data_IF_706231110278
#
_entry.id   IF_706231110278
#
_cell.length_a   1.000
_cell.length_b   1.000
_cell.length_c   1.000
_cell.angle_alpha   90.00
_cell.angle_beta   90.00
_cell.angle_gamma   90.00
#
_symmetry.space_group_name_H-M   'P 1'
#
loop_
_entity.id
_entity.type
_entity.pdbx_description
1 polymer ?
#
# COMPACT_ATOMS: atom_id res chain seq x y z
N UNK A 1 15.33 -77.10 -33.07
CA UNK A 1 14.84 -76.23 -32.05
C UNK A 1 16.04 -76.14 -30.88
N UNK A 2 16.85 -75.53 -31.25
CA UNK A 2 18.01 -75.34 -29.94
C UNK A 2 18.76 -73.92 -30.44
N UNK A 3 18.02 -72.81 -31.36
CA UNK A 3 18.94 -71.73 -31.96
C UNK A 3 18.00 -70.32 -31.19
N UNK A 4 17.14 -70.54 -30.18
CA UNK A 4 16.27 -69.01 -30.16
C UNK A 4 16.44 -68.63 -28.99
N UNK A 5 17.17 -69.14 -27.97
CA UNK A 5 17.08 -68.73 -26.43
C UNK A 5 18.63 -67.86 -26.81
N UNK A 6 19.54 -67.75 -27.74
CA UNK A 6 20.82 -67.22 -27.41
C UNK A 6 20.33 -65.42 -27.66
N UNK A 7 19.63 -65.27 -28.85
CA UNK A 7 19.19 -64.16 -29.24
C UNK A 7 18.28 -63.69 -28.08
N UNK A 8 17.28 -63.92 -27.84
CA UNK A 8 16.41 -63.71 -26.62
C UNK A 8 17.62 -62.64 -25.73
N UNK A 9 18.76 -63.64 -25.07
CA UNK A 9 19.16 -63.45 -24.03
C UNK A 9 19.98 -61.89 -24.69
N UNK A 10 20.72 -61.95 -25.48
CA UNK A 10 21.27 -60.61 -26.52
C UNK A 10 20.38 -59.80 -26.11
N UNK A 11 19.19 -59.75 -26.73
CA UNK A 11 18.23 -58.67 -26.41
C UNK A 11 18.17 -58.01 -25.41
N UNK A 12 17.62 -59.09 -24.48
CA UNK A 12 17.76 -58.64 -22.99
C UNK A 12 19.13 -57.84 -22.10
N UNK A 13 19.90 -57.97 -22.32
CA UNK A 13 21.50 -57.93 -22.32
C UNK A 13 21.68 -56.39 -22.89
N UNK A 14 21.01 -56.22 -23.87
CA UNK A 14 21.42 -54.64 -25.01
C UNK A 14 20.50 -53.83 -24.65
N UNK A 15 19.09 -53.97 -24.21
CA UNK A 15 18.08 -53.20 -23.29
C UNK A 15 18.73 -52.92 -21.93
N UNK A 16 19.10 -53.88 -21.45
CA UNK A 16 19.45 -53.72 -19.73
C UNK A 16 20.75 -53.00 -19.97
N UNK A 17 22.03 -52.28 -20.93
CA UNK A 17 23.19 -51.52 -20.94
C UNK A 17 22.21 -50.51 -21.57
N UNK A 18 21.03 -50.55 -22.41
CA UNK A 18 20.68 -49.27 -22.68
C UNK A 18 19.81 -48.21 -21.70
N UNK A 19 19.71 -48.92 -20.82
CA UNK A 19 18.47 -48.86 -19.54
C UNK A 19 19.83 -48.15 -18.91
N UNK A 20 20.48 -49.08 -18.18
CA UNK A 20 22.04 -48.27 -17.47
C UNK A 20 22.48 -46.98 -17.82
N UNK A 21 22.28 -47.19 -19.34
CA UNK A 21 23.35 -45.91 -19.95
C UNK A 21 22.18 -45.03 -19.47
N UNK A 22 21.03 -44.77 -19.86
CA UNK A 22 19.80 -43.70 -19.39
C UNK A 22 19.75 -43.22 -18.23
N UNK A 23 20.09 -44.17 -17.28
CA UNK A 23 20.24 -44.12 -15.76
C UNK A 23 21.35 -42.71 -15.47
N UNK A 24 22.60 -43.14 -16.06
CA UNK A 24 23.90 -43.03 -15.92
C UNK A 24 23.71 -41.23 -15.92
N UNK A 25 23.32 -41.30 -17.79
CA UNK A 25 22.87 -39.72 -17.82
C UNK A 25 21.91 -39.07 -17.30
N UNK A 26 21.20 -39.22 -16.61
CA UNK A 26 19.86 -39.15 -15.57
C UNK A 26 20.52 -38.94 -14.38
N UNK A 27 21.43 -39.48 -13.67
CA UNK A 27 22.71 -39.29 -12.64
C UNK A 27 23.42 -38.40 -13.14
N UNK A 28 23.92 -38.16 -13.89
CA UNK A 28 24.95 -37.21 -14.38
C UNK A 28 24.35 -35.96 -14.58
N UNK A 29 23.03 -35.79 -14.90
CA UNK A 29 22.28 -34.44 -14.82
C UNK A 29 21.91 -34.22 -13.64
N UNK A 30 21.54 -35.49 -12.93
CA UNK A 30 21.34 -34.92 -11.38
C UNK A 30 22.33 -34.37 -10.66
N UNK A 31 23.47 -34.79 -10.59
CA UNK A 31 24.27 -34.04 -10.03
C UNK A 31 25.12 -32.90 -10.81
N UNK A 32 24.99 -32.68 -11.82
CA UNK A 32 24.87 -31.42 -12.58
C UNK A 32 23.80 -30.21 -12.10
N UNK A 33 22.65 -30.56 -11.94
CA UNK A 33 21.75 -29.80 -11.43
C UNK A 33 21.95 -29.83 -9.76
N UNK A 34 22.48 -30.30 -8.99
CA UNK A 34 23.03 -30.31 -7.44
C UNK A 34 23.90 -29.61 -7.20
N UNK A 35 25.31 -29.88 -7.78
CA UNK A 35 26.78 -29.33 -7.84
C UNK A 35 26.53 -27.98 -8.07
N UNK A 36 26.31 -28.12 -9.38
CA UNK A 36 27.05 -26.60 -10.32
C UNK A 36 25.71 -25.62 -9.91
N UNK A 37 24.59 -25.88 -10.04
CA UNK A 37 23.17 -24.83 -9.82
C UNK A 37 22.39 -24.81 -8.50
N UNK A 38 22.97 -25.84 -7.63
CA UNK A 38 22.15 -26.16 -5.91
C UNK A 38 22.82 -24.92 -5.48
N UNK A 39 23.77 -24.16 -5.55
CA UNK A 39 24.10 -22.91 -4.76
C UNK A 39 23.20 -21.75 -5.20
N UNK A 40 22.69 -21.92 -6.17
CA UNK A 40 21.79 -20.79 -6.97
C UNK A 40 20.02 -20.91 -6.83
N UNK A 41 19.86 -22.29 -6.81
CA UNK A 41 18.87 -22.52 -6.36
C UNK A 41 18.41 -22.46 -4.78
N UNK A 42 19.78 -23.00 -4.24
CA UNK A 42 19.55 -22.57 -2.72
C UNK A 42 19.06 -20.71 -2.27
N UNK A 43 19.40 -20.67 -3.24
CA UNK A 43 19.36 -18.80 -3.13
C UNK A 43 18.01 -18.38 -3.50
N UNK A 44 17.87 -19.19 -4.70
CA UNK A 44 15.97 -18.75 -5.26
C UNK A 44 14.94 -19.45 -4.53
N UNK A 45 15.55 -20.75 -3.54
CA UNK A 45 14.11 -21.41 -2.79
C UNK A 45 14.35 -20.22 -1.44
N UNK A 46 15.82 -19.16 -0.88
CA UNK A 46 15.64 -18.54 0.05
C UNK A 46 15.15 -17.12 -0.29
N UNK A 47 14.56 -16.78 -1.28
CA UNK A 47 14.02 -15.08 -2.27
C UNK A 47 12.55 -15.46 -1.84
N UNK A 48 12.10 -17.08 -2.36
CA UNK A 48 10.61 -17.15 -2.33
C UNK A 48 9.68 -16.83 -0.90
N UNK A 49 10.50 -17.46 0.35
CA UNK A 49 10.19 -17.26 1.60
C UNK A 49 10.21 -15.99 1.91
N UNK A 50 11.47 -14.84 1.80
CA UNK A 50 11.63 -13.73 1.70
C UNK A 50 10.52 -12.65 1.67
N UNK A 51 9.92 -11.58 2.36
CA UNK A 51 8.97 -10.97 2.28
C UNK A 51 9.56 -9.58 2.71
N UNK A 52 9.95 -8.66 1.96
CA UNK A 52 10.21 -7.45 1.91
C UNK A 52 9.04 -6.51 2.18
N UNK A 53 8.59 -6.05 3.43
CA UNK A 53 7.38 -4.80 3.35
C UNK A 53 8.05 -3.34 3.52
N UNK A 54 7.96 -2.33 2.69
CA UNK A 54 7.84 -1.19 2.65
C UNK A 54 7.04 -0.99 3.97
N UNK A 55 7.72 0.36 4.83
CA UNK A 55 6.83 0.75 5.86
C UNK A 55 6.80 2.15 5.50
N UNK A 56 5.72 2.70 5.32
CA UNK A 56 5.36 4.40 5.05
C UNK A 56 5.54 4.99 5.93
N UNK A 57 6.31 6.42 5.75
CA UNK A 57 6.66 7.38 6.93
C UNK A 57 5.48 8.08 6.76
N UNK A 58 5.24 9.00 8.45
CA UNK A 58 4.65 9.53 8.12
C UNK A 58 5.21 10.83 7.70
N UNK A 59 3.67 11.44 6.91
CA UNK A 59 4.25 13.04 6.29
C UNK A 59 4.57 13.87 7.34
N UNK A 60 4.92 15.03 7.32
CA UNK A 60 5.09 16.36 8.24
C UNK A 60 3.94 17.13 8.00
N UNK A 61 3.43 17.64 8.88
CA UNK A 61 2.82 18.43 9.30
C UNK A 61 2.78 19.71 8.80
N UNK A 62 1.79 20.43 8.18
CA UNK A 62 1.68 21.62 7.43
C UNK A 62 1.35 22.93 8.67
N UNK A 63 2.17 23.53 9.38
CA UNK A 63 1.63 24.72 10.32
C UNK A 63 1.70 26.40 9.68
N UNK A 64 0.54 27.09 10.18
CA UNK A 64 0.73 28.34 10.39
C UNK A 64 2.04 29.11 10.47
N UNK A 65 1.89 30.24 10.87
CA UNK A 65 3.16 30.74 11.40
C UNK A 65 2.92 30.96 13.13
N UNK A 66 2.04 30.32 13.52
CA UNK A 66 1.67 30.66 14.83
C UNK A 66 1.91 29.53 15.77
N UNK A 67 2.41 28.21 14.64
CA UNK A 67 2.18 26.82 15.15
C UNK A 67 0.67 25.73 14.92
N UNK A 68 -0.38 26.59 14.38
CA UNK A 68 -1.60 26.01 14.01
C UNK A 68 -1.69 24.99 12.80
N UNK A 69 -2.30 24.33 13.00
CA UNK A 69 -2.26 23.24 11.90
C UNK A 69 -2.74 23.21 10.57
N UNK A 70 -2.56 23.27 9.69
CA UNK A 70 -3.06 23.51 8.29
C UNK A 70 -3.54 22.37 7.99
N UNK A 71 -2.51 21.21 8.17
CA UNK A 71 -2.34 20.50 7.28
C UNK A 71 -1.86 18.88 8.06
N UNK A 72 -2.34 17.93 8.24
CA UNK A 72 -2.16 17.01 8.94
C UNK A 72 -2.78 15.58 8.42
N UNK A 73 -1.89 14.67 8.86
CA UNK A 73 -2.37 13.41 9.11
C UNK A 73 -3.62 12.34 9.88
N UNK A 74 -4.08 11.38 9.23
CA UNK A 74 -5.26 10.75 10.42
C UNK A 74 -5.22 9.63 10.00
N UNK A 75 -5.11 9.04 10.69
CA UNK A 75 -5.33 7.33 10.26
C UNK A 75 -7.03 7.28 9.42
N UNK A 76 -7.05 6.56 8.09
CA UNK A 76 -8.05 5.84 7.54
C UNK A 76 -8.79 4.27 7.61
N UNK A 77 -9.60 4.11 8.05
CA UNK A 77 -9.98 2.78 8.40
C UNK A 77 -10.69 1.74 6.90
N UNK A 78 -9.74 0.91 5.95
CA UNK A 78 -10.24 0.50 5.17
C UNK A 78 -10.72 -1.09 5.17
N UNK A 79 -11.78 -1.33 5.09
CA UNK A 79 -12.42 -2.77 5.09
C UNK A 79 -12.30 -3.30 4.20
N UNK A 80 -11.56 -4.14 4.28
CA UNK A 80 -11.09 -5.38 3.36
C UNK A 80 -12.29 -6.84 3.31
N UNK A 81 -12.63 -7.06 2.47
CA UNK A 81 -13.24 -8.65 2.22
C UNK A 81 -12.76 -9.26 1.38
N UNK A 82 -12.52 -10.76 2.13
CA UNK A 82 -11.83 -12.12 1.12
C UNK A 82 -13.14 -12.84 1.16
N UNK A 83 -13.85 -13.07 -0.30
CA UNK A 83 -15.16 -13.77 -0.32
C UNK A 83 -15.00 -15.01 -0.18
N UNK A 84 -13.97 -15.76 -0.21
CA UNK A 84 -14.14 -17.59 0.08
C UNK A 84 -14.07 -17.57 1.44
N UNK A 85 -13.87 -16.70 2.54
CA UNK A 85 -14.37 -16.82 4.16
C UNK A 85 -15.56 -15.91 4.81
N UNK A 86 -16.43 -14.91 3.54
CA UNK A 86 -17.55 -14.38 3.98
C UNK A 86 -18.38 -14.75 3.31
N UNK A 87 -19.18 -15.13 4.61
CA UNK A 87 -20.24 -15.77 4.06
C UNK A 87 -21.91 -15.34 4.21
N UNK A 88 -22.98 -15.40 3.78
CA UNK A 88 -24.14 -15.00 3.53
C UNK A 88 -24.20 -14.06 5.36
N UNK A 89 -24.39 -15.19 6.20
CA UNK A 89 -24.17 -14.74 7.74
C UNK A 89 -23.07 -13.53 7.79
N UNK A 90 -21.99 -13.24 7.53
CA UNK A 90 -21.11 -12.52 7.52
C UNK A 90 -22.05 -10.96 7.24
N UNK A 91 -22.82 -11.49 6.14
CA UNK A 91 -22.95 -10.31 5.46
C UNK A 91 -24.26 -9.57 5.98
N UNK A 92 -25.18 -10.48 6.72
CA UNK A 92 -26.39 -10.07 7.45
C UNK A 92 -25.41 -9.21 8.78
N UNK A 93 -24.65 -9.99 9.14
CA UNK A 93 -24.41 -9.33 10.87
C UNK A 93 -23.64 -7.96 10.18
N UNK A 94 -22.68 -8.01 9.22
CA UNK A 94 -22.06 -6.64 8.56
C UNK A 94 -23.20 -5.18 8.71
N UNK A 95 -24.54 -5.62 7.92
CA UNK A 95 -25.17 -4.81 7.46
C UNK A 95 -26.19 -4.49 9.12
N UNK A 96 -26.49 -5.35 9.98
CA UNK A 96 -27.00 -5.16 11.16
C UNK A 96 -26.16 -4.50 12.32
N UNK A 97 -24.52 -4.07 12.09
CA UNK A 97 -23.59 -3.59 12.94
C UNK A 97 -23.33 -2.33 12.48
N UNK A 98 -23.63 -2.13 10.99
CA UNK A 98 -23.07 -0.95 10.33
C UNK A 98 -24.56 -0.57 9.73
N UNK A 99 -25.82 0.46 10.36
CA UNK A 99 -26.80 0.91 10.07
C UNK A 99 -26.59 1.63 9.07
N UNK A 100 -26.29 0.67 7.71
CA UNK A 100 -25.29 2.23 6.38
C UNK A 100 -26.40 2.49 5.74
N UNK A 101 -26.89 3.77 5.62
CA UNK A 101 -27.68 4.36 4.42
C UNK A 101 -26.65 4.23 3.16
N UNK A 102 -26.01 4.17 2.61
CA UNK A 102 -25.39 3.88 1.30
C UNK A 102 -24.19 3.45 0.99
N UNK A 103 -24.00 2.06 1.76
CA UNK A 103 -23.37 1.24 1.09
C UNK A 103 -23.79 0.24 -0.24
N UNK A 104 -23.26 0.84 -1.36
CA UNK A 104 -23.90 0.10 -2.18
C UNK A 104 -23.77 -2.09 -2.43
N UNK A 105 -24.17 -2.25 -1.73
CA UNK A 105 -24.10 -4.09 -1.37
C UNK A 105 -24.91 -4.42 -2.69
N UNK A 106 -24.96 -3.73 -4.00
CA UNK A 106 -24.78 -4.63 -4.96
C UNK A 106 -23.71 -4.34 -5.47
N UNK A 107 -23.23 -3.18 -5.10
CA UNK A 107 -21.20 -3.06 -5.58
C UNK A 107 -20.16 -3.72 -5.14
N UNK A 108 -20.71 -4.11 -3.86
CA UNK A 108 -20.02 -5.11 -2.89
C UNK A 108 -20.39 -6.43 -3.72
N UNK A 109 -21.60 -6.63 -3.79
CA UNK A 109 -21.82 -8.00 -3.70
C UNK A 109 -21.32 -8.34 -5.21
N UNK A 110 -21.64 -7.64 -6.11
CA UNK A 110 -20.91 -7.83 -7.87
C UNK A 110 -19.55 -7.71 -8.01
N UNK A 111 -18.30 -6.92 -6.57
CA UNK A 111 -17.55 -6.91 -7.11
C UNK A 111 -16.79 -8.62 -6.35
N UNK A 112 -17.82 -9.11 -5.77
CA UNK A 112 -17.66 -10.25 -4.75
C UNK A 112 -18.00 -11.36 -6.06
N UNK A 113 -19.05 -11.45 -6.70
CA UNK A 113 -19.29 -12.56 -7.70
C UNK A 113 -17.93 -12.28 -9.18
N UNK A 114 -17.72 -10.74 -9.28
CA UNK A 114 -15.99 -11.24 -10.12
C UNK A 114 -14.87 -11.98 -9.69
N UNK A 115 -15.29 -11.89 -8.36
CA UNK A 115 -13.77 -11.94 -7.58
C UNK A 115 -13.58 -13.57 -7.76
N UNK A 116 -14.97 -14.44 -7.77
CA UNK A 116 -15.14 -15.76 -7.42
C UNK A 116 -14.28 -16.44 -8.54
N UNK A 117 -14.27 -16.17 -9.67
CA UNK A 117 -13.60 -16.43 -10.72
C UNK A 117 -12.00 -16.64 -10.38
N UNK A 118 -11.65 -15.43 -9.47
CA UNK A 118 -10.15 -15.52 -9.26
C UNK A 118 -9.60 -16.67 -8.21
N UNK A 119 -8.58 -17.37 -8.60
CA UNK A 119 -7.76 -18.35 -7.49
C UNK A 119 -7.07 -17.72 -6.38
N UNK A 120 -7.25 -18.22 -5.49
CA UNK A 120 -6.99 -17.71 -4.33
C UNK A 120 -6.99 -16.44 -3.63
N UNK A 121 -7.43 -16.47 -2.24
CA UNK A 121 -7.10 -16.02 -1.09
C UNK A 121 -7.06 -14.02 -1.39
N UNK A 122 -7.54 -13.88 -2.70
CA UNK A 122 -7.94 -12.19 -3.17
C UNK A 122 -8.52 -10.96 -2.07
N UNK A 123 -8.02 -10.49 -1.10
CA UNK A 123 -8.88 -9.61 -0.39
C UNK A 123 -9.03 -8.24 -1.20
N UNK A 124 -10.56 -7.86 -1.14
CA UNK A 124 -11.09 -7.08 -1.94
C UNK A 124 -11.47 -5.45 -1.17
N UNK A 125 -11.03 -4.05 -1.66
CA UNK A 125 -11.58 -3.40 -0.92
C UNK A 125 -12.62 -2.91 -1.19
N UNK A 126 -13.59 -3.38 0.48
CA UNK A 126 -15.17 -3.49 0.26
C UNK A 126 -15.54 -1.95 0.54
N UNK A 127 -15.37 -0.84 1.46
CA UNK A 127 -15.30 0.40 2.13
C UNK A 127 -14.09 0.85 2.08
N UNK A 128 -14.40 2.05 1.77
CA UNK A 128 -12.56 3.05 2.37
C UNK A 128 -13.03 3.90 3.32
N UNK A 129 -12.28 4.42 4.20
CA UNK A 129 -12.46 5.21 4.84
C UNK A 129 -13.62 5.53 5.84
N UNK A 130 -13.76 4.23 6.45
CA UNK A 130 -14.91 4.55 7.50
C UNK A 130 -14.72 5.20 8.52
N UNK A 131 -15.85 5.73 9.44
CA UNK A 131 -15.46 6.41 10.60
C UNK A 131 -15.00 5.69 11.79
N UNK A 132 -14.24 5.70 12.43
CA UNK A 132 -13.29 5.28 13.74
C UNK A 132 -14.06 4.13 13.96
N UNK A 133 -15.70 4.81 14.74
CA UNK A 133 -16.41 4.33 15.47
C UNK A 133 -16.87 3.07 14.54
N UNK A 134 -17.26 2.85 13.43
CA UNK A 134 -17.73 1.94 12.42
C UNK A 134 -16.54 0.91 12.64
N UNK A 135 -15.10 0.85 12.29
CA UNK A 135 -13.39 0.05 12.37
C UNK A 135 -13.84 -0.30 13.84
N UNK A 136 -14.03 0.51 15.02
CA UNK A 136 -14.22 0.02 16.51
C UNK A 136 -15.14 -1.16 16.30
N UNK A 137 -16.59 -0.96 16.24
CA UNK A 137 -17.30 -1.76 16.28
C UNK A 137 -17.08 -3.05 15.42
N UNK A 138 -16.60 -3.38 14.18
CA UNK A 138 -16.31 -4.29 13.10
C UNK A 138 -15.05 -5.00 13.94
N UNK A 139 -14.16 -4.12 14.33
CA UNK A 139 -13.05 -5.00 15.19
C UNK A 139 -13.50 -5.87 16.13
N UNK A 140 -14.34 -5.51 17.27
CA UNK A 140 -14.59 -6.15 18.12
C UNK A 140 -16.07 -6.76 17.77
N UNK A 141 -16.24 -6.98 17.11
CA UNK A 141 -17.32 -8.36 16.06
C UNK A 141 -16.56 -9.12 15.36
N UNK A 142 -15.18 -9.08 15.10
CA UNK A 142 -14.25 -9.94 14.02
C UNK A 142 -14.46 -11.77 14.22
N UNK A 143 -14.46 -11.76 15.21
CA UNK A 143 -15.02 -13.19 15.43
C UNK A 143 -16.44 -14.20 14.43
N UNK A 144 -17.84 -12.79 14.56
CA UNK A 144 -18.84 -13.19 14.05
C UNK A 144 -18.76 -12.70 12.39
N UNK A 145 -17.58 -12.18 11.56
CA UNK A 145 -17.40 -11.80 10.47
C UNK A 145 -15.90 -12.19 9.82
N UNK A 146 -16.05 -13.43 9.02
CA UNK A 146 -15.07 -14.14 8.62
C UNK A 146 -14.50 -13.71 7.33
N UNK A 147 -13.43 -13.39 6.94
CA UNK A 147 -13.41 -13.07 6.09
C UNK A 147 -13.29 -11.49 6.15
N UNK A 148 -13.58 -10.53 6.67
CA UNK A 148 -13.27 -9.18 7.18
C UNK A 148 -11.96 -8.96 7.63
N UNK A 149 -11.52 -7.71 7.23
CA UNK A 149 -10.35 -7.87 7.38
C UNK A 149 -10.06 -5.78 7.37
N UNK A 150 -9.64 -5.38 8.65
CA UNK A 150 -9.93 -3.41 8.66
C UNK A 150 -8.05 -3.56 8.31
N UNK A 151 -8.03 -2.40 7.49
CA UNK A 151 -6.47 -2.01 7.43
C UNK A 151 -6.17 -0.70 7.40
N UNK A 152 -5.76 -0.06 8.38
CA UNK A 152 -5.03 1.12 8.80
C UNK A 152 -4.82 1.77 7.61
N UNK A 153 -4.77 2.92 7.41
CA UNK A 153 -3.61 3.31 6.04
C UNK A 153 -3.50 5.08 7.07
N UNK A 154 -2.90 5.92 6.98
CA UNK A 154 -2.44 7.35 6.73
C UNK A 154 -2.94 7.93 5.70
N UNK A 155 -3.90 8.70 5.81
CA UNK A 155 -4.38 9.58 4.79
C UNK A 155 -3.90 11.43 5.55
N UNK A 156 -3.91 12.10 4.12
CA UNK A 156 -3.73 13.60 4.66
C UNK A 156 -5.24 14.09 4.57
N UNK A 157 -5.34 14.79 5.71
CA UNK A 157 -6.35 16.08 6.09
C UNK A 157 -6.08 17.17 6.23
N UNK A 158 -6.72 17.97 5.75
CA UNK A 158 -6.73 19.29 5.75
C UNK A 158 -8.17 19.88 6.63
N UNK A 159 -7.68 20.13 7.67
CA UNK A 159 -9.25 20.38 8.79
C UNK A 159 -10.09 21.91 8.79
N UNK A 160 -8.99 22.37 7.62
CA UNK A 160 -9.83 24.02 7.53
C UNK A 160 -10.67 24.13 5.65
N UNK A 161 -10.39 22.49 5.60
CA UNK A 161 -11.38 22.18 4.29
C UNK A 161 -10.67 23.05 3.03
N UNK A 162 -11.70 23.74 2.39
CA UNK A 162 -11.32 24.66 1.22
C UNK A 162 -10.57 25.93 1.38
N UNK A 163 -9.82 26.23 2.94
CA UNK A 163 -8.83 27.26 3.47
C UNK A 163 -7.57 26.95 2.76
N UNK A 164 -7.18 28.07 2.48
CA UNK A 164 -5.95 28.03 1.55
C UNK A 164 -5.40 26.99 0.53
N UNK A 165 -7.20 26.61 -0.16
CA UNK A 165 -6.53 25.32 -1.17
C UNK A 165 -5.46 25.42 -1.49
N UNK A 166 -5.63 26.82 -2.24
CA UNK A 166 -4.34 26.47 -3.89
C UNK A 166 -2.98 26.94 -3.26
N UNK A 167 -2.58 27.72 -1.79
CA UNK A 167 -1.54 27.53 -1.06
C UNK A 167 -0.96 26.51 -0.77
N UNK A 168 -1.98 25.75 0.41
CA UNK A 168 -1.62 24.36 0.55
C UNK A 168 -1.07 23.58 -0.84
N UNK A 169 -2.36 23.65 -1.67
CA UNK A 169 -2.26 21.59 -2.07
C UNK A 169 -2.64 20.86 -1.88
N UNK A 170 -2.30 19.78 -2.52
CA UNK A 170 -2.97 18.13 -2.22
C UNK A 170 -2.52 17.38 -2.82
N UNK A 171 -2.43 16.09 -1.99
CA UNK A 171 -1.29 15.18 -2.52
C UNK A 171 -2.78 13.92 -3.31
N UNK A 172 -1.94 13.49 -4.12
CA UNK A 172 -2.41 12.49 -4.96
C UNK A 172 -1.91 10.79 -5.06
N UNK A 173 -2.31 10.10 -5.93
CA UNK A 173 -1.57 8.92 -5.96
C UNK A 173 -0.54 9.02 -6.97
N UNK A 174 0.67 8.58 -7.16
CA UNK A 174 1.61 8.78 -8.09
C UNK A 174 1.12 7.99 -9.35
N UNK A 175 1.08 8.96 -10.45
CA UNK A 175 0.68 9.01 -11.86
C UNK A 175 2.11 8.67 -12.61
N UNK A 176 1.38 8.40 -14.14
CA UNK A 176 2.74 8.21 -15.16
C UNK A 176 3.89 9.81 -15.56
N UNK A 177 2.70 10.73 -14.90
CA UNK A 177 3.37 11.98 -15.36
C UNK A 177 4.25 12.59 -14.56
N UNK A 178 4.48 12.21 -13.43
CA UNK A 178 5.19 12.23 -11.69
C UNK A 178 6.47 11.45 -11.92
N UNK A 179 6.50 9.95 -12.64
CA UNK A 179 7.83 9.22 -12.92
C UNK A 179 8.29 10.07 -14.19
N UNK A 180 8.09 10.90 -14.89
CA UNK A 180 8.69 11.09 -15.64
C UNK A 180 9.32 13.00 -15.31
N UNK A 181 8.79 13.84 -14.21
CA UNK A 181 8.94 14.89 -13.65
C UNK A 181 10.41 14.41 -12.39
N UNK A 182 10.10 13.50 -11.94
CA UNK A 182 11.27 13.32 -11.34
C UNK A 182 11.96 11.81 -11.26
N UNK A 183 12.89 11.87 -10.95
CA UNK A 183 13.33 9.81 -10.90
C UNK A 183 12.93 9.27 -9.58
N UNK A 184 11.66 9.26 -9.41
CA UNK A 184 10.87 8.60 -8.52
C UNK A 184 11.35 7.46 -7.90
N UNK A 185 12.85 7.24 -7.38
CA UNK A 185 13.76 5.97 -7.31
C UNK A 185 13.30 5.34 -6.14
N UNK A 186 12.50 6.59 -5.13
CA UNK A 186 11.58 5.47 -3.92
C UNK A 186 10.34 5.92 -3.68
N UNK A 187 9.85 5.63 -4.61
CA UNK A 187 8.27 6.05 -5.10
C UNK A 187 7.68 4.71 -5.30
N UNK A 188 6.76 3.88 -4.98
CA UNK A 188 6.16 2.35 -5.40
C UNK A 188 5.23 2.55 -5.74
N UNK A 189 3.89 1.64 -6.63
CA UNK A 189 2.75 1.41 -7.01
C UNK A 189 1.86 1.77 -5.54
N UNK A 190 1.23 3.01 -6.10
CA UNK A 190 0.40 3.61 -4.95
C UNK A 190 0.70 4.07 -4.20
N UNK A 191 1.97 4.54 -4.14
CA UNK A 191 2.32 5.88 -3.04
C UNK A 191 1.23 7.46 -3.33
N UNK A 192 1.59 8.10 -2.68
CA UNK A 192 1.06 8.96 -2.36
C UNK A 192 2.10 10.96 -2.54
N UNK A 193 1.64 11.47 -3.27
CA UNK A 193 2.54 12.74 -3.50
C UNK A 193 2.37 13.95 -3.80
N UNK A 194 2.68 14.89 -3.28
CA UNK A 194 2.18 16.56 -3.00
C UNK A 194 2.20 16.96 -4.63
N UNK A 195 0.96 16.97 -5.20
CA UNK A 195 0.56 17.36 -6.52
C UNK A 195 0.65 19.02 -6.27
N UNK A 196 0.27 19.04 -6.26
CA UNK A 196 0.52 21.20 -6.00
C UNK A 196 0.46 22.02 -5.14
N UNK A 197 0.71 23.10 -4.73
CA UNK A 197 0.56 23.98 -3.87
C UNK A 197 2.19 23.36 -2.97
N UNK A 198 2.06 24.22 -1.71
CA UNK A 198 2.84 24.14 -0.69
C UNK A 198 2.91 22.09 -0.68
N UNK A 199 2.53 21.28 -0.77
CA UNK A 199 2.83 19.77 -0.45
C UNK A 199 3.80 19.27 -1.88
N UNK A 200 3.32 19.88 -3.04
CA UNK A 200 4.43 19.72 -4.20
C UNK A 200 5.73 19.98 -3.58
N UNK A 201 5.79 21.60 -3.29
CA UNK A 201 7.31 22.31 -3.48
C UNK A 201 7.93 21.99 -2.23
N UNK A 202 7.43 21.57 -0.95
CA UNK A 202 8.18 20.62 -0.12
C UNK A 202 7.99 19.34 0.26
N UNK A 203 7.63 18.45 -1.10
CA UNK A 203 7.40 17.03 -1.09
C UNK A 203 8.46 16.73 -0.42
N UNK A 204 10.00 16.71 -1.13
CA UNK A 204 10.90 15.82 -0.32
C UNK A 204 11.67 16.16 1.03
N UNK A 205 10.70 16.93 1.83
CA UNK A 205 10.89 17.44 3.21
C UNK A 205 9.61 16.67 3.96
N UNK A 206 8.24 16.83 3.44
CA UNK A 206 7.71 16.01 3.76
C UNK A 206 7.12 14.43 3.83
N UNK A 207 7.58 14.11 2.44
CA UNK A 207 7.92 12.88 2.54
C UNK A 207 7.43 11.86 3.82
N UNK A 208 8.87 12.34 4.47
CA UNK A 208 9.69 11.53 5.32
C UNK A 208 10.68 10.56 4.76
N UNK A 209 11.64 9.58 5.12
CA UNK A 209 12.09 7.95 5.22
C UNK A 209 11.71 7.31 5.01
N UNK A 210 11.09 6.12 3.97
CA UNK A 210 10.21 4.94 4.43
C UNK A 210 11.24 3.96 5.12
N UNK A 211 10.75 3.07 6.03
CA UNK A 211 11.07 2.22 6.68
C UNK A 211 11.19 0.54 5.84
N UNK A 212 11.72 -0.30 6.34
CA UNK A 212 11.55 -1.72 5.91
C UNK A 212 11.33 -2.98 6.64
N UNK A 213 10.54 -3.82 6.25
CA UNK A 213 10.39 -5.23 7.31
C UNK A 213 10.41 -6.12 6.92
N UNK A 214 11.23 -6.87 6.43
CA UNK A 214 11.14 -8.21 6.53
C UNK A 214 10.95 -9.34 7.23
N UNK A 215 10.06 -10.31 6.43
CA UNK A 215 9.07 -11.24 6.88
C UNK A 215 9.58 -12.62 6.28
N UNK A 216 9.59 -13.64 6.80
CA UNK A 216 9.36 -14.93 6.28
C UNK A 216 7.98 -15.44 6.21
N UNK A 217 7.83 -16.32 5.14
CA UNK A 217 6.73 -16.89 4.99
C UNK A 217 6.54 -18.05 4.35
N UNK A 218 5.85 -19.09 4.96
CA UNK A 218 5.85 -20.57 4.52
C UNK A 218 5.27 -20.76 3.22
N UNK A 219 5.90 -21.89 2.51
CA UNK A 219 4.85 -22.70 1.41
C UNK A 219 3.15 -21.90 1.31
N UNK A 220 2.53 -22.22 2.60
CA UNK A 220 1.13 -21.98 2.26
C UNK A 220 0.52 -20.49 2.45
N UNK A 221 1.79 -19.31 2.21
CA UNK A 221 1.78 -17.75 2.91
C UNK A 221 1.85 -17.17 4.17
N UNK A 222 1.83 -18.37 5.25
CA UNK A 222 1.58 -17.98 6.88
C UNK A 222 2.81 -16.94 7.46
N UNK A 223 2.61 -16.09 8.02
CA UNK A 223 4.05 -15.77 8.56
C UNK A 223 4.54 -16.48 9.45
N UNK A 224 6.29 -17.09 9.70
CA UNK A 224 6.38 -17.95 10.51
C UNK A 224 7.23 -16.46 11.42
N UNK A 225 7.23 -16.69 12.74
CA UNK A 225 7.52 -15.49 13.98
C UNK A 225 8.59 -16.53 14.79
N UNK A 226 9.27 -15.55 15.67
CA UNK A 226 10.30 -16.40 16.60
C UNK A 226 11.68 -16.61 16.04
N UNK A 227 12.29 -17.86 16.68
CA UNK A 227 13.90 -18.01 16.37
C UNK A 227 13.93 -18.45 15.11
N UNK A 228 13.19 -19.49 14.51
CA UNK A 228 13.10 -20.24 13.23
C UNK A 228 13.03 -19.34 12.20
N UNK A 229 12.16 -17.97 12.16
CA UNK A 229 12.17 -17.25 11.56
C UNK A 229 13.41 -15.86 11.82
N UNK A 230 14.15 -15.91 12.58
CA UNK A 230 15.34 -15.22 12.70
C UNK A 230 16.56 -15.14 12.55
N UNK A 231 16.72 -16.73 12.22
CA UNK A 231 17.69 -17.57 11.22
C UNK A 231 17.60 -16.99 9.54
N UNK A 232 16.69 -16.67 9.05
CA UNK A 232 16.69 -16.49 7.91
C UNK A 232 16.48 -15.03 7.51
N UNK A 233 16.48 -13.97 8.41
CA UNK A 233 16.22 -12.69 7.85
C UNK A 233 17.40 -11.99 7.55
N UNK A 234 17.18 -11.16 6.74
CA UNK A 234 18.79 -10.38 6.63
C UNK A 234 18.49 -9.33 7.87
N UNK A 235 20.13 -8.96 8.25
CA UNK A 235 20.41 -7.83 9.13
C UNK A 235 20.66 -6.74 8.42
N UNK A 236 20.17 -5.19 9.20
CA UNK A 236 18.48 -5.06 9.70
C UNK A 236 17.63 -5.27 9.17
N UNK A 237 16.56 -6.64 9.62
CA UNK A 237 15.51 -6.90 9.01
C UNK A 237 14.57 -6.14 9.12
N UNK A 238 14.86 -4.92 10.16
CA UNK A 238 13.55 -4.14 10.28
C UNK A 238 14.49 -2.51 10.49
N UNK A 239 13.84 -1.73 9.42
CA UNK A 239 14.63 -0.21 9.49
C UNK A 239 13.34 0.42 9.73
N UNK A 240 12.74 1.13 10.93
CA UNK A 240 11.63 2.03 11.29
C UNK A 240 11.58 3.01 10.34
N UNK A 241 10.61 3.76 10.07
CA UNK A 241 10.09 4.60 9.29
C UNK A 241 10.74 6.11 9.53
N UNK A 242 11.29 6.62 9.47
CA UNK A 242 11.58 8.00 9.78
C UNK A 242 10.35 9.28 9.31
N UNK A 243 9.51 10.00 10.28
CA UNK A 243 8.91 10.71 9.73
C UNK A 243 9.35 12.17 8.89
N UNK A 244 8.57 12.68 7.96
CA UNK A 244 8.92 13.88 7.37
C UNK A 244 9.22 15.15 8.38
N UNK A 245 9.92 16.47 8.16
CA UNK A 245 9.67 17.38 8.23
C UNK A 245 8.63 18.24 8.45
N UNK A 246 8.02 18.62 9.20
CA UNK A 246 7.33 19.51 9.88
C UNK A 246 7.44 21.04 9.08
N UNK A 247 6.40 21.69 8.23
CA UNK A 247 6.50 22.78 7.69
C UNK A 247 5.83 23.70 8.07
N UNK A 248 6.59 25.09 8.52
CA UNK A 248 6.07 26.12 9.05
C UNK A 248 5.77 27.06 7.84
N UNK A 249 4.68 27.35 7.98
CA UNK A 249 4.58 28.22 6.74
C UNK A 249 4.14 29.82 7.15
N UNK A 250 4.42 31.01 6.16
CA UNK A 250 4.40 32.28 6.46
C UNK A 250 2.38 32.56 6.92
N UNK A 251 2.05 31.71 6.01
CA UNK A 251 0.50 32.20 6.01
C UNK A 251 -0.41 32.31 7.99
N UNK A 252 -0.59 33.22 7.94
CA UNK A 252 -1.46 33.46 9.35
C UNK A 252 -3.29 32.70 9.25
N UNK A 253 -3.74 31.70 9.70
CA UNK A 253 -4.94 31.19 9.25
C UNK A 253 -5.91 32.23 10.05
N UNK A 254 -5.91 33.28 10.88
CA UNK A 254 -6.64 33.89 10.97
C UNK A 254 -7.46 35.50 10.10
N UNK A 255 -5.69 35.63 9.80
CA UNK A 255 -5.89 36.70 8.56
C UNK A 255 -6.19 35.94 6.87
N UNK A 256 -5.58 34.31 6.79
CA UNK A 256 -6.21 34.15 5.76
C UNK A 256 -8.30 33.89 5.91
N UNK A 257 -8.45 33.47 6.68
CA UNK A 257 -9.76 33.30 6.76
C UNK A 257 -10.89 34.34 7.00
N UNK A 258 -10.16 35.73 7.18
CA UNK A 258 -10.73 36.96 6.79
C UNK A 258 -10.80 37.67 5.56
N UNK A 259 -9.37 37.17 5.11
CA UNK A 259 -9.76 37.60 3.68
C UNK A 259 -10.53 36.76 3.03
N UNK A 260 -10.11 35.35 2.97
CA UNK A 260 -11.45 34.66 2.37
C UNK A 260 -12.99 34.99 2.50
N UNK A 261 -13.34 35.37 3.68
CA UNK A 261 -14.63 36.22 4.17
C UNK A 261 -15.26 37.11 3.24
N UNK A 262 -13.93 38.09 3.03
CA UNK A 262 -13.70 39.27 2.55
C UNK A 262 -14.33 38.79 0.44
N UNK A 263 -13.53 37.95 0.65
CA UNK A 263 -13.68 37.53 -1.00
C UNK A 263 -14.69 36.06 -1.13
N UNK A 264 -15.47 36.02 0.13
CA UNK A 264 -16.49 35.54 -0.54
C UNK A 264 -17.88 35.52 -1.12
N UNK A 265 -18.31 36.63 -1.38
CA UNK A 265 -19.31 37.09 -2.54
C UNK A 265 -18.72 37.23 -3.85
N UNK A 266 -17.37 36.76 -4.23
CA UNK A 266 -17.03 37.46 -5.54
C UNK A 266 -16.71 35.46 -6.05
N UNK A 267 -17.60 35.49 -7.12
CA UNK A 267 -17.27 34.09 -7.88
C UNK A 267 -15.51 33.77 -8.39
N UNK A 268 -15.13 34.60 -9.04
CA UNK A 268 -13.64 34.73 -9.53
C UNK A 268 -13.14 35.57 -9.07
N UNK A 269 -11.80 35.53 -8.26
CA UNK A 269 -10.66 36.20 -8.08
C UNK A 269 -9.32 36.02 -7.19
N UNK A 270 -8.50 36.70 -7.05
CA UNK A 270 -7.53 36.26 -6.58
C UNK A 270 -6.81 37.57 -5.53
N UNK A 271 -6.03 37.45 -4.49
CA UNK A 271 -5.76 38.46 -3.21
C UNK A 271 -4.96 37.88 -2.82
N UNK A 272 -3.66 38.58 -2.49
CA UNK A 272 -2.82 38.38 -1.57
C UNK A 272 -2.07 39.60 -0.83
N UNK A 273 -2.21 38.99 0.73
CA UNK A 273 -1.65 39.94 2.05
C UNK A 273 -0.18 39.51 2.44
N UNK A 274 0.74 40.28 1.91
CA UNK A 274 2.06 40.28 2.36
C UNK A 274 2.71 41.57 3.36
N UNK A 275 3.69 40.86 4.32
CA UNK A 275 4.38 42.11 4.98
C UNK A 275 5.64 42.99 3.81
N UNK A 276 5.21 43.89 4.02
CA UNK A 276 5.99 44.83 3.19
C UNK A 276 7.77 44.31 3.53
N UNK A 277 8.07 44.70 4.80
CA UNK A 277 9.21 44.55 5.41
C UNK A 277 10.18 42.98 5.32
N UNK A 278 9.13 42.16 5.29
CA UNK A 278 9.93 41.15 5.11
C UNK A 278 9.50 40.48 3.69
N UNK A 279 8.78 40.46 3.32
CA UNK A 279 7.77 39.67 1.93
C UNK A 279 7.33 38.63 2.39
N UNK A 280 7.24 38.39 3.64
CA UNK A 280 6.45 37.42 3.83
C UNK A 280 4.78 37.34 3.52
N UNK A 281 4.07 36.07 2.71
CA UNK A 281 3.02 36.06 2.81
C UNK A 281 2.12 35.46 3.94
N UNK A 282 1.00 36.45 4.27
CA UNK A 282 0.39 36.25 5.28
C UNK A 282 -1.10 35.52 4.72
N UNK A 283 -1.44 36.31 3.93
CA UNK A 283 -2.65 35.00 2.96
C UNK A 283 -2.53 35.06 1.72
N UNK A 284 -3.18 34.07 1.13
CA UNK A 284 -3.09 33.53 -0.42
C UNK A 284 -4.82 33.25 -0.64
N UNK A 285 -5.48 34.23 -1.65
CA UNK A 285 -6.56 33.68 -1.80
C UNK A 285 -6.45 33.36 -3.30
N UNK A 286 -7.44 32.68 -4.08
CA UNK A 286 -7.70 32.35 -5.45
C UNK A 286 -9.02 31.49 -5.64
N UNK A 287 -9.89 32.36 -6.41
CA UNK A 287 -11.66 31.34 -6.63
C UNK A 287 -11.15 30.95 -8.53
N UNK A 288 -12.16 29.95 -8.29
CA UNK A 288 -12.79 29.55 -6.91
C UNK A 288 -12.08 28.62 -6.94
N UNK A 289 -11.88 28.05 -4.93
CA UNK A 289 -11.84 27.02 -4.13
C UNK A 289 -12.25 26.01 -4.09
N UNK A 290 -11.24 24.84 -4.22
CA UNK A 290 -11.40 23.73 -3.92
C UNK A 290 -11.33 22.96 -2.84
N UNK A 291 -11.72 21.85 -1.55
CA UNK A 291 -11.89 20.58 -1.33
C UNK A 291 -10.46 20.06 -1.22
N UNK A 292 -9.64 20.44 -0.82
CA UNK A 292 -8.36 19.16 -0.89
C UNK A 292 -8.47 17.79 -0.27
N UNK A 293 -9.39 17.58 0.79
CA UNK A 293 -10.33 16.41 1.54
C UNK A 293 -10.65 15.68 0.10
N UNK A 294 -11.36 16.66 -0.86
CA UNK A 294 -12.52 15.42 -2.08
C UNK A 294 -11.19 15.49 -3.31
N UNK A 295 -10.33 15.93 -3.21
CA UNK A 295 -9.40 15.84 -4.56
C UNK A 295 -8.08 14.54 -3.98
N UNK A 296 -7.58 15.14 -2.77
CA UNK A 296 -6.87 13.53 -2.14
C UNK A 296 -7.39 12.64 -1.96
N UNK A 297 -8.43 12.19 -2.36
CA UNK A 297 -9.03 10.64 -2.41
C UNK A 297 -9.29 9.76 -0.76
#
# INVERSE_FOLDING_TARGET
>A
MLSDDSEFGRKYRIAFVFVGVVFLVLIGRLAQLQIVYGAEYRELSRTNFLQKINLEAPRGLILDRHGAVLVKNRVAYNVFITPRFFNAKAFETLQNLIQVPQVDLDYIQSKIMLAEGRKRGFSLLAIRDVPKEWALILESNRDHLPGLDISTQEKRQYPNGPMAAHALGFVGEVGAEDILRQPLADYYDRDWIGKFGLESKMEKSLRGRRGSLWRVRDAKGRIKTGADAMRWLPRPFHVPAQPGYNVVSTIDADIQRAVELVMAPFVAGSAVLMEVDTGKVLAYVSKPAFDPNEVSG
#
